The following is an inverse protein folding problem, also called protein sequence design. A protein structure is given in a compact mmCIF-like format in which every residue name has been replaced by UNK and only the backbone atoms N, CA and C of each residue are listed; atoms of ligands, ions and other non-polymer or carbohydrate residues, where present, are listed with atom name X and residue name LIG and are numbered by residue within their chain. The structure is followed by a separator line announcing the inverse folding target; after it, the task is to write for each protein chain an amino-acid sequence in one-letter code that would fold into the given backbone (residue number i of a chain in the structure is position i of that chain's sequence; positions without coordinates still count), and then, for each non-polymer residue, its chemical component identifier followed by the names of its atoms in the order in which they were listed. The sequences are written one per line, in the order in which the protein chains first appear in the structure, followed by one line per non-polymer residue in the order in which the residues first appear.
data_IF_535876340328
#
_entry.id   IF_535876340328
#
_cell.length_a   1.000
_cell.length_b   1.000
_cell.length_c   1.000
_cell.angle_alpha   90.00
_cell.angle_beta   90.00
_cell.angle_gamma   90.00
#
_symmetry.space_group_name_H-M   'P 1'
#
loop_
_entity.id
_entity.type
_entity.pdbx_description
1 polymer ?
#
# COMPACT_ATOMS: atom_id res chain seq x y z
N UNK A 1 -41.06 -4.49 5.58
CA UNK A 1 -39.83 -4.24 6.45
C UNK A 1 -39.64 -2.85 5.57
N UNK A 2 -39.23 -1.81 5.84
CA UNK A 2 -38.56 -0.40 5.59
C UNK A 2 -38.13 -0.72 6.21
N UNK A 3 -36.72 -0.47 5.98
CA UNK A 3 -35.38 0.05 6.46
C UNK A 3 -35.26 1.66 6.34
N UNK A 4 -34.77 2.78 7.47
CA UNK A 4 -35.10 3.93 7.10
C UNK A 4 -33.58 4.25 6.98
N UNK A 5 -33.14 5.75 6.31
CA UNK A 5 -32.12 6.32 5.76
C UNK A 5 -31.70 6.22 7.38
N UNK A 6 -31.97 6.62 8.60
CA UNK A 6 -30.65 6.37 9.44
C UNK A 6 -30.36 5.16 9.60
N UNK A 7 -31.21 4.28 9.77
CA UNK A 7 -30.72 2.93 10.04
C UNK A 7 -29.38 2.38 9.32
N UNK A 8 -29.59 3.03 7.46
CA UNK A 8 -28.36 2.69 6.70
C UNK A 8 -27.41 3.73 7.01
N UNK A 9 -27.35 4.59 7.66
CA UNK A 9 -26.18 5.89 7.84
C UNK A 9 -25.69 5.25 8.96
N UNK A 10 -26.32 5.00 10.31
CA UNK A 10 -25.36 4.12 11.15
C UNK A 10 -24.55 2.96 10.59
N UNK A 11 -25.43 2.31 9.71
CA UNK A 11 -25.18 1.02 9.24
C UNK A 11 -23.43 1.15 8.61
N UNK A 12 -23.26 2.59 7.70
CA UNK A 12 -22.58 2.72 6.58
C UNK A 12 -21.31 3.43 7.65
N UNK A 13 -21.33 4.30 8.92
CA UNK A 13 -20.65 4.55 9.38
C UNK A 13 -20.27 3.40 10.43
N UNK A 14 -20.58 2.71 11.20
CA UNK A 14 -20.12 1.36 11.55
C UNK A 14 -19.05 0.60 10.90
N UNK A 15 -19.67 0.37 9.28
CA UNK A 15 -19.01 -0.40 8.22
C UNK A 15 -17.67 0.13 7.67
N UNK A 16 -17.53 1.71 7.71
CA UNK A 16 -16.37 2.41 7.20
C UNK A 16 -15.70 2.01 8.59
N UNK A 17 -16.04 2.77 9.70
CA UNK A 17 -14.51 2.27 11.11
C UNK A 17 -14.38 0.76 11.14
N UNK A 18 -14.66 -0.10 10.81
CA UNK A 18 -14.54 -1.43 11.04
C UNK A 18 -13.53 -1.40 9.56
N UNK A 19 -13.53 -1.22 8.67
CA UNK A 19 -12.86 -0.85 7.49
C UNK A 19 -11.23 -0.43 8.22
N UNK A 20 -11.71 1.09 8.51
CA UNK A 20 -10.30 1.44 9.33
C UNK A 20 -9.78 1.01 10.05
N UNK A 21 -9.95 0.35 11.29
CA UNK A 21 -9.73 -0.83 12.01
C UNK A 21 -8.97 -2.28 11.58
N UNK A 22 -9.34 -2.82 10.29
CA UNK A 22 -8.70 -4.26 9.50
C UNK A 22 -7.74 -2.99 9.24
N UNK A 23 -7.26 -2.02 8.20
CA UNK A 23 -6.43 -1.49 7.81
C UNK A 23 -5.25 -0.76 8.54
N UNK A 24 -5.83 -0.74 9.70
CA UNK A 24 -4.85 -0.16 10.46
C UNK A 24 -4.03 -1.40 10.96
N UNK A 25 -4.82 -2.41 12.02
CA UNK A 25 -4.17 -3.94 11.75
C UNK A 25 -3.15 -4.18 11.30
N UNK A 26 -3.66 -4.35 9.68
CA UNK A 26 -2.96 -4.92 8.50
C UNK A 26 -1.52 -4.24 8.34
N UNK A 27 -2.14 -2.68 8.34
CA UNK A 27 -0.57 -1.84 8.09
C UNK A 27 0.68 -2.11 9.42
N UNK A 28 0.50 -2.45 10.47
CA UNK A 28 1.16 -2.96 11.82
C UNK A 28 1.53 -4.20 11.31
N UNK A 29 0.77 -4.97 11.17
CA UNK A 29 1.09 -6.91 10.62
C UNK A 29 2.35 -6.53 9.79
N UNK A 30 2.15 -6.31 8.86
CA UNK A 30 2.91 -6.20 7.29
C UNK A 30 4.00 -4.95 7.61
N UNK A 31 3.76 -4.28 7.75
CA UNK A 31 4.90 -2.90 7.89
C UNK A 31 5.58 -2.39 9.43
N UNK A 32 5.43 -3.04 10.36
CA UNK A 32 5.67 -2.92 11.76
C UNK A 32 7.16 -2.01 11.94
N UNK A 33 7.50 -2.08 11.31
CA UNK A 33 9.20 -0.96 11.40
C UNK A 33 8.64 0.83 10.91
N UNK A 34 7.68 0.46 10.22
CA UNK A 34 7.02 1.88 9.90
C UNK A 34 5.71 2.19 11.25
N UNK A 35 5.17 1.36 11.21
CA UNK A 35 4.07 1.99 12.29
C UNK A 35 3.96 0.56 13.76
N UNK A 36 4.88 0.01 13.93
CA UNK A 36 4.63 -1.03 15.33
C UNK A 36 4.37 -0.09 16.28
N UNK A 37 5.34 1.84 16.48
CA UNK A 37 6.02 1.91 17.11
C UNK A 37 4.61 3.55 16.90
N UNK A 38 3.71 3.10 16.55
CA UNK A 38 2.51 4.29 16.59
C UNK A 38 1.61 3.97 17.43
N UNK A 39 1.05 4.90 18.06
CA UNK A 39 0.18 5.26 19.25
C UNK A 39 -1.54 5.16 18.21
N UNK A 40 -2.71 5.42 18.43
CA UNK A 40 -3.69 4.73 18.07
C UNK A 40 -4.22 6.13 17.18
N UNK A 41 -3.64 7.19 17.39
CA UNK A 41 -4.00 8.37 16.94
C UNK A 41 -3.05 8.69 15.88
N UNK A 42 -1.80 8.05 15.97
CA UNK A 42 -1.01 7.96 14.72
C UNK A 42 -1.15 7.61 13.47
N UNK A 43 -1.93 5.91 14.07
CA UNK A 43 -2.14 5.28 13.00
C UNK A 43 -3.89 5.60 12.25
N UNK A 44 -4.16 5.83 12.84
CA UNK A 44 -5.79 6.52 12.79
C UNK A 44 -5.17 7.63 11.33
N UNK A 45 -4.21 8.53 11.22
CA UNK A 45 -4.28 9.23 10.50
C UNK A 45 -3.89 8.95 9.63
N UNK A 46 -2.58 7.39 9.62
CA UNK A 46 -2.17 7.17 8.36
C UNK A 46 -3.59 6.11 7.83
N UNK A 47 -3.79 5.65 8.06
CA UNK A 47 -5.17 5.08 7.24
C UNK A 47 -5.87 5.79 6.79
N UNK A 48 -6.71 7.17 7.26
CA UNK A 48 -7.49 8.02 6.91
C UNK A 48 -6.89 8.82 5.64
N UNK A 49 -5.18 9.26 5.75
CA UNK A 49 -4.87 9.89 4.32
C UNK A 49 -4.61 8.42 3.44
N UNK A 50 -4.26 7.58 3.73
CA UNK A 50 -4.18 6.51 2.25
C UNK A 50 -5.82 6.14 2.21
N UNK A 51 -6.87 5.92 2.23
CA UNK A 51 -8.12 6.60 2.19
C UNK A 51 -8.31 7.26 1.57
N UNK A 52 -8.50 8.60 2.02
CA UNK A 52 -8.71 9.63 1.26
C UNK A 52 -7.79 9.79 -0.25
N UNK A 53 -6.55 9.54 -0.31
CA UNK A 53 -5.59 9.79 -1.27
C UNK A 53 -6.02 8.75 -2.25
N UNK A 54 -6.42 7.69 -2.21
CA UNK A 54 -7.03 6.26 -2.67
C UNK A 54 -8.38 6.85 -3.49
N UNK A 55 -8.92 6.98 -2.69
CA UNK A 55 -10.28 7.90 -3.31
C UNK A 55 -10.73 8.83 -4.20
N UNK A 56 -9.14 9.93 -3.64
CA UNK A 56 -8.81 11.15 -5.42
C UNK A 56 -8.48 10.50 -6.17
N UNK A 57 -8.20 9.45 -6.80
CA UNK A 57 -8.43 8.81 -7.19
C UNK A 57 -9.27 7.66 -8.47
N UNK A 58 -10.40 7.77 -7.50
CA UNK A 58 -11.64 6.67 -7.83
C UNK A 58 -11.45 5.26 -6.89
N UNK A 59 -10.48 5.16 -6.54
CA UNK A 59 -10.41 3.75 -5.63
C UNK A 59 -11.48 4.03 -4.66
N UNK A 60 -12.51 2.75 -4.73
CA UNK A 60 -13.49 3.47 -3.45
C UNK A 60 -13.82 1.46 -2.76
N UNK A 61 -12.94 0.59 -3.36
CA UNK A 61 -12.90 -0.46 -3.02
C UNK A 61 -12.17 -0.77 -1.93
N UNK A 62 -12.75 -1.71 -0.54
CA UNK A 62 -11.95 -1.71 0.68
C UNK A 62 -10.82 -2.21 0.26
N UNK A 63 -10.71 -3.29 -0.72
CA UNK A 63 -9.77 -3.87 -1.37
C UNK A 63 -8.53 -3.06 -1.84
N UNK A 64 -8.99 -2.32 -2.73
CA UNK A 64 -7.68 -1.71 -3.39
C UNK A 64 -7.26 -0.62 -2.37
N UNK A 65 -8.02 -0.36 -1.65
CA UNK A 65 -7.69 1.03 -0.83
C UNK A 65 -6.67 0.36 0.25
N UNK A 66 -6.83 -0.85 0.55
CA UNK A 66 -5.64 -1.35 1.22
C UNK A 66 -4.60 -1.63 0.28
N UNK A 67 -4.45 -2.25 -0.68
CA UNK A 67 -3.21 -2.70 -1.88
C UNK A 67 -2.94 -1.21 -1.99
N UNK A 68 -3.53 -0.25 -2.48
CA UNK A 68 -2.77 1.33 -2.52
C UNK A 68 -2.03 1.02 -0.93
N UNK A 69 -2.70 1.51 0.25
CA UNK A 69 -1.79 2.09 1.49
C UNK A 69 -0.85 0.86 1.81
N UNK A 70 -0.50 0.16 1.35
CA UNK A 70 0.61 -1.16 1.35
C UNK A 70 1.51 -0.31 0.68
N UNK A 71 1.31 -0.14 -0.98
CA UNK A 71 2.21 0.52 -2.04
C UNK A 71 2.51 2.60 -0.80
N UNK A 72 2.02 3.12 -0.88
CA UNK A 72 2.16 4.27 0.17
C UNK A 72 3.50 3.85 1.27
N UNK A 73 2.59 2.34 2.38
CA UNK A 73 3.87 1.91 2.90
C UNK A 73 5.92 1.60 2.43
N UNK A 74 5.33 1.17 1.56
CA UNK A 74 6.18 0.39 0.96
C UNK A 74 7.15 1.13 0.13
N UNK A 75 6.80 2.39 -0.52
CA UNK A 75 7.57 3.36 -1.48
C UNK A 75 7.34 4.85 -0.79
N UNK A 76 6.57 5.05 0.67
CA UNK A 76 6.82 6.24 1.15
C UNK A 76 5.19 6.99 0.92
N UNK A 77 4.68 7.80 1.83
CA UNK A 77 3.83 8.74 1.74
C UNK A 77 2.95 9.39 0.30
N UNK A 78 4.22 9.79 -0.29
CA UNK A 78 4.11 10.79 -1.21
C UNK A 78 4.42 9.78 -2.92
N UNK A 79 4.29 8.48 -2.89
CA UNK A 79 4.61 7.98 -3.89
C UNK A 79 4.36 8.50 -5.08
N UNK A 80 2.14 8.58 -5.39
CA UNK A 80 1.42 9.11 -6.14
C UNK A 80 2.24 10.33 -6.64
N UNK A 81 2.86 11.62 -5.73
CA UNK A 81 3.12 12.44 -6.40
C UNK A 81 4.94 12.77 -6.43
N UNK A 82 5.69 11.94 -6.15
CA UNK A 82 6.89 11.97 -6.09
C UNK A 82 7.57 11.90 -7.54
N UNK A 83 8.59 12.15 -7.67
CA UNK A 83 9.53 12.20 -9.19
C UNK A 83 10.17 10.92 -8.87
N UNK A 84 10.66 10.16 -7.90
CA UNK A 84 11.26 8.81 -7.44
C UNK A 84 10.63 7.79 -8.50
N UNK A 85 9.08 7.97 -7.99
CA UNK A 85 7.54 6.95 -8.21
C UNK A 85 6.97 7.87 -9.70
N UNK A 86 7.73 8.51 -10.34
CA UNK A 86 6.76 8.33 -11.35
C UNK A 86 5.94 7.95 -12.19
N UNK A 87 6.61 6.80 -11.97
CA UNK A 87 5.20 5.85 -12.84
C UNK A 87 4.48 5.72 -12.01
N UNK A 88 4.48 5.84 -10.59
CA UNK A 88 2.75 5.48 -9.87
C UNK A 88 1.74 6.57 -10.28
N UNK A 89 2.23 7.75 -10.54
CA UNK A 89 1.77 8.81 -10.96
C UNK A 89 1.30 8.70 -12.33
N UNK A 90 1.70 8.67 -13.08
CA UNK A 90 1.73 7.73 -14.44
C UNK A 90 0.28 7.11 -14.32
N UNK A 91 0.39 5.92 -13.79
CA UNK A 91 -0.84 5.07 -13.77
C UNK A 91 -2.14 5.46 -13.25
N UNK A 92 -1.83 5.76 -12.20
CA UNK A 92 -2.88 6.41 -11.38
C UNK A 92 -3.74 7.73 -12.12
N UNK A 93 -3.20 8.57 -13.01
CA UNK A 93 -3.64 9.28 -13.73
C UNK A 93 -3.99 8.99 -15.67
N UNK A 94 -3.57 7.53 -15.71
CA UNK A 94 -4.05 6.90 -17.12
C UNK A 94 -5.50 7.09 -16.85
N UNK A 95 -6.19 7.69 -17.77
CA UNK A 95 -7.66 7.64 -18.18
C UNK A 95 -7.79 6.61 -19.31
N UNK A 96 -7.02 6.11 -20.10
CA UNK A 96 -7.49 4.62 -20.69
C UNK A 96 -7.43 3.23 -19.47
N UNK A 97 -7.05 3.42 -18.57
CA UNK A 97 -7.24 1.86 -18.00
C UNK A 97 -8.87 2.36 -17.34
N UNK A 98 -9.28 2.92 -17.55
CA UNK A 98 -11.10 2.89 -17.07
C UNK A 98 -11.89 2.41 -15.65
N UNK A 99 -11.53 1.43 -14.93
CA UNK A 99 -11.43 1.04 -14.12
C UNK A 99 -10.13 1.60 -12.80
N UNK A 100 -11.28 1.93 -12.00
CA UNK A 100 -9.81 2.19 -10.38
C UNK A 100 -9.12 0.62 -10.38
N UNK A 101 -10.06 -0.40 -10.51
CA UNK A 101 -9.45 -1.42 -9.70
C UNK A 101 -8.27 -1.83 -10.53
N UNK A 102 -8.56 -1.50 -11.87
CA UNK A 102 -7.25 -1.84 -12.89
C UNK A 102 -6.38 -0.96 -12.99
N UNK A 103 -6.03 0.55 -12.34
CA UNK A 103 -4.98 1.78 -11.82
C UNK A 103 -4.22 0.87 -11.04
N UNK A 104 -5.08 -0.27 -9.84
CA UNK A 104 -3.92 -0.60 -8.55
C UNK A 104 -3.44 -2.10 -8.82
N UNK A 105 -4.32 -2.59 -9.80
CA UNK A 105 -3.66 -3.73 -9.91
C UNK A 105 -2.20 -3.92 -11.07
N UNK A 106 -2.31 -2.85 -11.90
CA UNK A 106 -1.00 -2.36 -12.88
C UNK A 106 -0.20 -1.57 -11.53
N UNK A 107 -0.72 -0.46 -10.99
CA UNK A 107 0.30 0.02 -9.89
C UNK A 107 1.10 -1.59 -8.69
N UNK A 108 0.46 -2.19 -8.76
CA UNK A 108 1.03 -3.32 -7.63
C UNK A 108 1.91 -4.33 -8.48
N UNK A 109 1.08 -4.56 -9.70
CA UNK A 109 2.66 -5.41 -10.69
C UNK A 109 4.02 -5.04 -10.84
N UNK A 110 3.68 -3.04 -11.05
CA UNK A 110 4.74 -2.62 -11.46
C UNK A 110 6.10 -2.45 -10.19
N UNK A 111 5.35 -2.47 -9.03
CA UNK A 111 5.78 -2.20 -8.32
C UNK A 111 6.68 -3.43 -7.43
N UNK A 112 5.93 -4.53 -7.78
CA UNK A 112 6.34 -5.72 -7.36
C UNK A 112 7.87 -5.91 -8.41
N UNK A 113 7.44 -5.69 -9.67
CA UNK A 113 8.51 -5.78 -10.69
C UNK A 113 10.09 -5.06 -10.21
N UNK A 114 9.61 -3.65 -9.57
CA UNK A 114 10.79 -2.66 -9.39
C UNK A 114 10.89 -3.52 -7.84
N UNK A 115 10.75 -3.83 -6.83
CA UNK A 115 11.01 -4.53 -6.02
C UNK A 115 12.25 -5.84 -6.21
N UNK A 116 11.50 -6.25 -7.20
CA UNK A 116 12.53 -7.87 -7.64
C UNK A 116 13.67 -7.08 -8.49
N UNK A 117 13.82 -6.57 -9.20
CA UNK A 117 14.78 -5.57 -10.24
C UNK A 117 16.13 -5.54 -8.75
N UNK A 118 15.08 -4.61 -7.99
CA UNK A 118 15.90 -3.63 -7.51
C UNK A 118 17.16 -4.63 -6.21
N UNK A 119 16.42 -5.86 -6.10
CA UNK A 119 16.50 -7.06 -4.91
C UNK A 119 17.66 -7.59 -5.82
N UNK A 120 17.64 -8.07 -7.44
CA UNK A 120 18.28 -8.63 -8.06
C UNK A 120 19.72 -8.20 -8.22
N UNK A 121 19.68 -6.64 -8.47
CA UNK A 121 20.88 -5.70 -8.50
C UNK A 121 21.54 -5.52 -7.58
N UNK A 122 20.77 -5.15 -6.40
CA UNK A 122 21.30 -5.60 -5.25
C UNK A 122 22.66 -6.76 -4.57
N UNK A 123 21.92 -7.72 -5.55
CA UNK A 123 22.48 -9.23 -4.71
C UNK A 123 24.09 -9.27 -5.66
N UNK A 124 23.78 -8.79 -7.18
CA UNK A 124 24.92 -8.72 -8.66
C UNK A 124 25.83 -8.12 -7.70
N UNK A 125 25.35 -6.93 -7.23
CA UNK A 125 26.81 -6.28 -6.78
C UNK A 125 27.75 -6.46 -5.62
N UNK A 126 26.51 -7.38 -4.32
CA UNK A 126 27.09 -7.53 -3.28
C UNK A 126 28.20 -9.39 -3.86
N UNK A 127 27.74 -10.12 -4.88
CA UNK A 127 28.69 -10.89 -5.40
C UNK A 127 29.83 -10.50 -6.01
N UNK A 128 29.89 -9.06 -6.71
CA UNK A 128 31.08 -8.55 -7.46
C UNK A 128 32.01 -7.91 -6.12
N UNK A 129 31.42 -7.47 -4.82
CA UNK A 129 32.34 -6.74 -3.78
C UNK A 129 32.69 -7.77 -2.40
N UNK A 130 33.77 -8.27 -3.01
CA UNK A 130 34.07 -9.00 -1.81
C UNK A 130 34.02 -9.65 0.07
N UNK A 131 33.02 -8.90 0.47
CA UNK A 131 33.70 -8.07 1.91
C UNK A 131 32.29 -7.22 2.50
N UNK A 132 31.25 -6.98 1.50
CA UNK A 132 30.28 -6.31 2.15
C UNK A 132 28.61 -7.61 2.07
N UNK A 133 28.91 -7.88 3.55
CA UNK A 133 27.77 -9.50 3.86
C UNK A 133 26.59 -8.90 4.10
N UNK A 134 25.75 -9.75 3.36
CA UNK A 134 24.43 -10.00 3.81
C UNK A 134 23.28 -9.10 3.85
N UNK A 135 23.43 -8.17 4.59
CA UNK A 135 22.60 -6.99 5.31
C UNK A 135 21.82 -6.27 4.05
N UNK A 136 22.43 -6.03 3.04
CA UNK A 136 21.72 -5.22 1.87
C UNK A 136 20.64 -5.75 0.94
N UNK A 137 20.79 -6.77 0.81
CA UNK A 137 19.79 -8.15 -0.12
C UNK A 137 18.89 -8.29 0.72
N UNK A 138 19.59 -9.22 1.89
CA UNK A 138 18.33 -8.86 3.45
C UNK A 138 17.18 -7.77 3.13
N UNK A 139 17.81 -6.59 3.37
CA UNK A 139 16.93 -5.53 3.33
C UNK A 139 15.70 -5.21 1.97
N UNK A 140 16.18 -5.28 0.83
CA UNK A 140 15.61 -5.50 -0.80
C UNK A 140 14.86 -6.77 -0.53
N UNK A 141 15.12 -7.91 -0.19
CA UNK A 141 13.77 -9.01 -0.16
C UNK A 141 12.97 -9.10 0.73
N UNK A 142 13.37 -8.47 2.12
CA UNK A 142 12.52 -8.51 3.11
C UNK A 142 11.40 -7.65 2.78
N UNK A 143 11.77 -6.23 2.19
CA UNK A 143 10.71 -5.54 1.97
C UNK A 143 9.86 -5.99 0.56
N UNK A 144 10.36 -6.51 -0.58
CA UNK A 144 9.83 -7.34 -1.53
C UNK A 144 9.05 -8.61 -1.33
N UNK A 145 9.43 -9.26 -0.16
CA UNK A 145 8.52 -10.69 0.94
C UNK A 145 7.15 -9.55 1.01
N UNK A 146 7.44 -8.63 2.00
CA UNK A 146 6.26 -7.84 2.84
C UNK A 146 5.56 -7.76 1.81
N UNK A 147 6.05 -6.45 1.06
CA UNK A 147 5.32 -6.19 -0.09
C UNK A 147 3.96 -7.34 -0.50
N UNK A 148 4.71 -8.27 -0.84
CA UNK A 148 3.84 -9.42 -1.80
C UNK A 148 2.80 -10.22 -1.32
N UNK A 149 3.49 -10.49 0.26
CA UNK A 149 2.43 -10.97 1.26
C UNK A 149 1.35 -9.79 1.85
N UNK A 150 1.77 -8.58 2.20
CA UNK A 150 0.60 -7.49 2.05
C UNK A 150 -0.33 -7.46 1.43
N UNK A 151 0.06 -7.53 -0.21
CA UNK A 151 -0.23 -7.66 -1.43
C UNK A 151 -1.45 -8.77 -1.73
N UNK A 152 -1.50 -10.08 -0.68
CA UNK A 152 -2.03 -11.19 -1.47
C UNK A 152 -2.70 -11.22 -0.13
N UNK A 153 -2.70 -10.38 1.22
CA UNK A 153 -3.66 -10.28 2.21
C UNK A 153 -4.84 -8.73 2.00
N UNK A 154 -4.34 -8.26 1.25
CA UNK A 154 -5.84 -6.81 1.14
C UNK A 154 -7.06 -7.31 0.77
N UNK A 155 -7.75 -7.25 2.14
CA UNK A 155 -8.78 -7.94 1.94
C UNK A 155 -9.85 -6.55 1.79
#
# INVERSE_FOLDING_TARGET
MIIRPEQMAALAGAAESNFQNRLGEHLRQFFPEQYGNLDEAGLQEVVRQSIERARAYGITSERDICKYADLMSAFGRDFDTNTATAWASSILNDQSLGDPGAKVNRLAQQALGQARSLGSEAQQLEARVRTAGDAAAVGWQAVTKRLSEALKHAA
#
